data_IF_437278114415
#
_entry.id   IF_437278114415
#
_cell.length_a   1.000
_cell.length_b   1.000
_cell.length_c   1.000
_cell.angle_alpha   90.00
_cell.angle_beta   90.00
_cell.angle_gamma   90.00
#
_symmetry.space_group_name_H-M   'P 1'
#
loop_
_entity.id
_entity.type
_entity.pdbx_description
1 polymer ?
#
# COMPACT_ATOMS: atom_id res chain seq x y z
N UNK A 1 -9.59 -50.02 -21.71
CA UNK A 1 -8.90 -48.88 -20.91
C UNK A 1 -8.92 -47.79 -21.14
N UNK A 2 -9.99 -47.05 -20.75
CA UNK A 2 -10.52 -45.66 -21.07
C UNK A 2 -9.80 -44.45 -20.70
N UNK A 3 -9.42 -44.04 -21.37
CA UNK A 3 -8.45 -42.54 -21.07
C UNK A 3 -9.41 -41.87 -20.71
N UNK A 4 -9.71 -41.07 -19.96
CA UNK A 4 -10.63 -39.98 -19.61
C UNK A 4 -9.90 -38.56 -19.65
N UNK A 5 -9.80 -37.58 -20.72
CA UNK A 5 -8.68 -36.40 -21.17
C UNK A 5 -10.43 -35.21 -20.01
N UNK A 6 -9.25 -34.86 -19.03
CA UNK A 6 -9.82 -33.86 -18.20
C UNK A 6 -9.82 -32.31 -19.39
N UNK A 7 -10.91 -31.69 -19.39
CA UNK A 7 -10.65 -29.71 -19.99
C UNK A 7 -9.68 -29.41 -19.89
N UNK A 8 -8.66 -28.70 -19.90
CA UNK A 8 -7.79 -28.06 -19.57
C UNK A 8 -8.45 -25.96 -19.80
N UNK A 9 -9.21 -25.67 -18.84
CA UNK A 9 -10.16 -24.57 -19.01
C UNK A 9 -9.20 -23.71 -17.57
N UNK A 10 -8.85 -22.39 -17.95
CA UNK A 10 -8.52 -21.60 -16.63
C UNK A 10 -10.07 -21.23 -16.40
N UNK A 11 -10.15 -20.91 -14.83
CA UNK A 11 -11.36 -20.44 -13.99
C UNK A 11 -11.17 -18.92 -13.95
N UNK A 12 -12.80 -18.54 -13.75
CA UNK A 12 -12.48 -17.10 -14.04
C UNK A 12 -11.59 -16.05 -13.09
N UNK A 13 -11.12 -16.98 -12.11
CA UNK A 13 -10.47 -15.91 -10.89
C UNK A 13 -8.67 -15.78 -12.13
N UNK A 14 -8.68 -16.92 -12.75
CA UNK A 14 -7.23 -16.76 -13.31
C UNK A 14 -7.39 -15.67 -14.64
N UNK A 15 -8.19 -16.47 -14.81
CA UNK A 15 -8.82 -15.03 -16.09
C UNK A 15 -8.05 -13.69 -16.02
N UNK A 16 -8.97 -13.64 -14.89
CA UNK A 16 -8.93 -12.19 -13.96
C UNK A 16 -7.23 -11.47 -14.04
N UNK A 17 -6.73 -12.53 -13.18
CA UNK A 17 -5.46 -12.03 -12.79
C UNK A 17 -4.63 -11.93 -14.64
N UNK A 18 -4.69 -12.70 -15.20
CA UNK A 18 -3.95 -12.86 -16.28
C UNK A 18 -4.29 -11.24 -17.27
N UNK A 19 -5.64 -10.88 -17.21
CA UNK A 19 -5.86 -9.52 -17.82
C UNK A 19 -5.21 -8.80 -16.80
N UNK A 20 -5.56 -8.30 -15.75
CA UNK A 20 -4.52 -7.42 -14.27
C UNK A 20 -3.45 -7.63 -15.14
N UNK A 21 -2.52 -8.53 -14.98
CA UNK A 21 -1.64 -8.73 -15.57
C UNK A 21 -0.84 -8.24 -17.38
N UNK A 22 -1.92 -8.70 -17.99
CA UNK A 22 -1.77 -7.63 -19.24
C UNK A 22 -1.53 -6.36 -19.55
N UNK A 23 -2.57 -5.90 -18.58
CA UNK A 23 -3.14 -4.52 -18.26
C UNK A 23 -1.94 -3.28 -17.71
N UNK A 24 -0.76 -4.36 -17.24
CA UNK A 24 0.06 -3.45 -15.82
C UNK A 24 1.06 -2.77 -16.76
N UNK A 25 1.18 -3.22 -18.20
CA UNK A 25 1.91 -2.37 -18.94
C UNK A 25 1.65 -1.06 -19.61
N UNK A 26 0.30 -1.01 -19.70
CA UNK A 26 -0.62 0.10 -20.19
C UNK A 26 -0.59 1.48 -19.24
N UNK A 27 -0.63 0.68 -17.92
CA UNK A 27 -0.70 1.95 -17.21
C UNK A 27 0.13 1.78 -16.20
N UNK A 28 1.33 2.22 -15.96
CA UNK A 28 2.66 1.92 -15.31
C UNK A 28 2.56 2.47 -13.88
N UNK A 29 1.21 3.81 -13.49
CA UNK A 29 1.07 4.10 -12.37
C UNK A 29 0.03 3.72 -11.49
N UNK A 30 -0.25 3.65 -10.83
CA UNK A 30 -1.24 3.37 -9.20
C UNK A 30 -1.49 4.79 -8.62
N UNK A 31 -3.03 5.34 -8.98
CA UNK A 31 -3.31 6.50 -8.64
C UNK A 31 -3.85 6.47 -6.96
N UNK A 32 -3.26 6.99 -5.90
CA UNK A 32 -4.45 6.66 -4.74
C UNK A 32 -4.35 7.99 -4.09
N UNK A 33 -5.48 8.35 -3.46
CA UNK A 33 -5.75 9.32 -2.66
C UNK A 33 -5.67 8.81 -1.33
N UNK A 34 -4.39 9.94 -0.65
CA UNK A 34 -3.89 9.86 0.56
C UNK A 34 -4.30 11.27 1.58
N UNK A 35 -4.78 10.56 3.00
CA UNK A 35 -5.63 11.78 3.97
C UNK A 35 -4.91 11.14 5.08
N UNK A 36 -4.44 12.42 5.99
CA UNK A 36 -3.82 12.23 7.02
C UNK A 36 -4.41 13.31 7.69
N UNK A 37 -4.96 13.18 9.15
CA UNK A 37 -5.81 13.73 10.01
C UNK A 37 -4.89 13.52 11.22
N UNK A 38 -4.86 15.27 11.68
CA UNK A 38 -3.82 15.28 13.12
C UNK A 38 -4.87 15.50 13.99
N UNK A 39 -4.90 14.88 14.90
CA UNK A 39 -5.93 14.91 16.66
C UNK A 39 -4.74 14.62 17.20
N UNK A 40 -4.61 16.22 18.30
CA UNK A 40 -3.80 16.38 19.30
C UNK A 40 -2.03 15.83 18.97
N UNK A 41 -1.71 14.79 19.63
CA UNK A 41 -0.75 14.45 19.54
C UNK A 41 -0.69 12.86 18.54
N UNK A 42 -2.00 12.44 17.76
CA UNK A 42 -2.16 11.24 17.11
C UNK A 42 -2.52 11.73 15.63
N UNK A 43 -1.47 10.96 14.93
CA UNK A 43 -1.47 10.88 13.70
C UNK A 43 -2.51 9.98 12.96
N UNK A 44 -3.70 9.80 11.67
CA UNK A 44 -4.20 8.71 11.31
C UNK A 44 -3.83 9.45 10.07
N UNK A 45 -3.53 7.88 9.31
CA UNK A 45 -3.13 7.95 7.67
C UNK A 45 -3.80 6.85 7.00
N UNK A 46 -4.41 7.29 5.96
CA UNK A 46 -5.27 6.16 4.60
C UNK A 46 -4.67 5.55 3.98
N UNK A 47 -4.78 4.03 3.80
CA UNK A 47 -3.85 3.39 2.71
C UNK A 47 -4.66 2.18 2.44
N UNK A 48 -4.49 2.22 0.70
CA UNK A 48 -5.83 1.06 -0.15
C UNK A 48 -4.90 -0.27 0.17
N UNK A 49 -3.96 -0.20 0.63
CA UNK A 49 -3.48 -1.57 0.42
C UNK A 49 -3.38 -2.61 1.88
N UNK A 50 -3.63 -4.06 1.58
CA UNK A 50 -3.21 -4.85 2.80
C UNK A 50 -1.47 -4.79 2.89
N UNK A 51 -1.07 -3.97 4.32
CA UNK A 51 0.26 -3.36 4.10
C UNK A 51 0.83 -3.94 5.08
N UNK A 52 1.89 -5.03 4.02
CA UNK A 52 3.17 -5.08 5.04
C UNK A 52 3.23 -4.89 6.28
N UNK A 53 3.50 -5.42 7.78
CA UNK A 53 4.31 -4.72 8.33
C UNK A 53 5.28 -3.87 8.48
N UNK A 54 6.51 -4.65 7.87
CA UNK A 54 7.88 -3.16 7.68
C UNK A 54 6.94 -1.84 7.26
N UNK A 55 6.61 -1.75 6.37
CA UNK A 55 6.05 -0.64 5.70
C UNK A 55 5.33 0.10 6.75
N UNK A 56 4.26 -0.27 7.31
CA UNK A 56 3.34 0.05 8.55
C UNK A 56 4.92 0.15 9.58
N UNK A 57 5.61 -0.38 10.35
CA UNK A 57 7.04 0.42 10.94
C UNK A 57 7.69 1.50 10.52
N UNK A 58 7.63 1.39 9.29
CA UNK A 58 8.58 2.58 8.88
C UNK A 58 7.99 3.64 8.80
N UNK A 59 6.88 3.46 8.52
CA UNK A 59 5.32 5.01 9.00
C UNK A 59 5.35 5.25 10.10
N UNK A 60 5.33 4.66 11.03
CA UNK A 60 5.58 4.88 12.30
C UNK A 60 6.78 5.38 13.25
N UNK A 61 7.43 4.40 12.82
CA UNK A 61 9.03 4.89 13.07
C UNK A 61 9.32 5.98 12.94
N UNK A 62 9.08 6.70 11.39
CA UNK A 62 9.30 7.89 11.02
C UNK A 62 8.23 9.62 11.18
N UNK A 63 7.24 9.05 11.96
CA UNK A 63 6.21 9.86 12.59
C UNK A 63 7.05 10.80 13.46
N UNK A 64 6.43 12.14 13.18
CA UNK A 64 6.59 12.88 14.47
C UNK A 64 5.59 12.62 15.28
N UNK A 65 4.43 12.03 15.11
CA UNK A 65 2.88 11.81 15.80
C UNK A 65 3.84 11.17 17.19
N UNK A 66 3.19 11.01 18.25
CA UNK A 66 3.60 10.79 19.54
C UNK A 66 2.74 9.10 18.97
N UNK A 67 1.54 8.94 18.47
CA UNK A 67 0.91 7.44 17.98
C UNK A 67 0.44 7.92 16.40
N UNK A 68 0.74 7.06 15.53
CA UNK A 68 0.35 7.01 14.18
C UNK A 68 -0.33 5.68 14.04
N UNK A 69 -1.45 5.77 13.57
CA UNK A 69 -2.61 4.80 13.05
C UNK A 69 -2.39 4.71 11.67
N UNK A 70 -2.09 4.05 10.91
CA UNK A 70 -2.14 3.44 9.51
C UNK A 70 -3.46 2.55 9.09
N UNK A 71 -4.42 3.88 8.60
CA UNK A 71 -5.98 3.05 8.32
C UNK A 71 -6.09 2.21 7.15
N UNK A 72 -5.97 0.57 6.69
CA UNK A 72 -5.76 -0.43 5.62
C UNK A 72 -7.18 -0.08 5.48
N UNK A 73 -6.85 -0.61 3.32
CA UNK A 73 -8.09 -0.75 2.82
C UNK A 73 -9.12 0.67 2.90
N UNK A 74 -8.48 1.89 2.71
CA UNK A 74 -9.57 2.74 3.05
C UNK A 74 -9.04 3.76 1.17
N UNK A 75 -9.77 4.67 1.09
CA UNK A 75 -9.74 5.25 -0.23
C UNK A 75 -9.59 4.14 -1.48
N UNK A 76 -9.23 3.23 -1.29
CA UNK A 76 -9.61 2.07 -2.58
C UNK A 76 -8.90 0.74 -1.50
N UNK A 77 -8.88 -0.37 -2.49
CA UNK A 77 -8.34 -1.53 -2.66
C UNK A 77 -7.93 -2.39 -3.45
N UNK A 78 -6.04 -1.87 -3.15
CA UNK A 78 -5.47 -1.88 -3.71
C UNK A 78 -4.75 -3.81 -3.74
N UNK A 79 -5.45 -4.30 -3.18
CA UNK A 79 -4.44 -5.78 -2.72
C UNK A 79 -3.46 -5.48 -1.92
N UNK A 80 -2.44 -6.31 -1.78
CA UNK A 80 -1.24 -6.81 -0.95
C UNK A 80 -0.06 -5.73 -1.30
N UNK A 81 0.66 -4.81 -0.59
CA UNK A 81 2.05 -4.32 -1.39
C UNK A 81 3.16 -5.03 -1.06
N UNK A 82 3.57 -6.36 -1.19
CA UNK A 82 4.77 -6.71 -0.82
C UNK A 82 6.24 -5.71 -0.81
N UNK A 83 6.98 -6.32 0.30
CA UNK A 83 8.65 -5.82 0.45
C UNK A 83 9.38 -6.77 -0.49
N UNK A 84 10.25 -5.78 -1.14
CA UNK A 84 11.21 -6.64 -1.51
C UNK A 84 12.01 -7.88 -1.54
N UNK A 85 11.93 -7.99 0.28
CA UNK A 85 12.33 -9.04 0.74
C UNK A 85 11.06 -10.68 0.96
N UNK A 86 9.77 -9.64 0.97
CA UNK A 86 8.73 -10.37 0.88
C UNK A 86 8.55 -11.70 -0.10
N UNK A 87 8.66 -10.90 -2.00
CA UNK A 87 9.25 -11.33 -3.19
C UNK A 87 9.41 -12.52 -3.09
N UNK A 88 11.06 -12.59 -3.02
CA UNK A 88 11.33 -14.35 -3.07
C UNK A 88 10.39 -15.36 -2.24
N UNK A 89 10.01 -14.89 -1.19
CA UNK A 89 9.06 -15.67 0.01
C UNK A 89 8.12 -16.08 -1.10
N UNK A 90 7.67 -16.20 -1.97
CA UNK A 90 6.26 -16.51 -2.79
C UNK A 90 5.04 -16.91 -2.01
N UNK A 91 5.20 -16.05 -0.63
CA UNK A 91 3.54 -16.38 -0.53
C UNK A 91 2.65 -15.66 -1.11
N UNK A 92 1.08 -15.84 -0.78
CA UNK A 92 -0.04 -15.62 -1.81
C UNK A 92 0.00 -13.96 -1.59
N UNK A 93 -0.02 -13.15 -0.58
CA UNK A 93 0.49 -11.37 -0.52
C UNK A 93 1.21 -11.30 -1.33
N UNK A 94 2.33 -12.27 -2.22
CA UNK A 94 3.60 -11.71 -3.08
C UNK A 94 3.40 -11.92 -4.55
N UNK A 95 2.69 -12.63 -4.95
CA UNK A 95 2.33 -13.18 -6.30
C UNK A 95 1.97 -12.21 -7.07
N UNK A 96 0.76 -11.95 -6.80
CA UNK A 96 -0.13 -10.96 -8.20
C UNK A 96 0.03 -9.41 -7.33
N UNK A 97 1.04 -8.80 -8.00
CA UNK A 97 1.13 -7.28 -7.33
C UNK A 97 0.71 -6.04 -8.53
N UNK A 98 0.15 -5.03 -8.08
CA UNK A 98 -0.02 -4.00 -8.71
C UNK A 98 0.98 -2.94 -8.56
N UNK A 99 1.28 -3.59 -7.74
CA UNK A 99 2.75 -1.67 -7.32
C UNK A 99 3.89 -2.69 -6.66
N UNK A 100 4.83 -2.64 -6.92
CA UNK A 100 6.05 -3.28 -6.01
C UNK A 100 6.52 -2.43 -5.37
N UNK A 101 7.99 -2.84 -4.85
CA UNK A 101 8.97 -1.85 -3.38
C UNK A 101 9.26 -0.78 -3.85
N UNK A 102 9.58 -0.34 -5.44
CA UNK A 102 9.27 1.18 -5.64
C UNK A 102 7.94 1.92 -4.89
N UNK A 103 7.15 1.66 -5.18
CA UNK A 103 6.27 2.08 -5.05
C UNK A 103 5.85 2.09 -3.37
N UNK A 104 6.05 1.56 -2.81
CA UNK A 104 6.10 0.60 -1.49
C UNK A 104 6.76 1.68 -1.01
N UNK A 105 8.14 2.02 -1.57
CA UNK A 105 9.08 3.16 -0.86
C UNK A 105 8.50 5.12 -0.94
N UNK A 106 7.39 4.91 -2.23
CA UNK A 106 6.82 5.97 -2.49
C UNK A 106 5.78 5.90 -1.38
N UNK A 107 4.96 5.37 -1.01
CA UNK A 107 4.01 5.40 -0.28
C UNK A 107 4.33 5.90 1.48
N UNK A 108 5.39 4.82 1.77
CA UNK A 108 5.72 5.08 2.53
C UNK A 108 6.81 6.96 3.27
N UNK A 109 7.53 7.06 2.10
CA UNK A 109 7.56 8.66 1.99
C UNK A 109 6.86 9.70 2.82
N UNK A 110 6.01 9.64 0.89
CA UNK A 110 4.51 10.61 1.30
C UNK A 110 3.89 10.69 2.39
N UNK A 111 3.75 9.31 3.03
CA UNK A 111 2.78 9.29 4.17
C UNK A 111 3.50 10.25 5.43
N UNK A 112 5.40 10.02 5.75
CA UNK A 112 5.44 10.37 6.57
C UNK A 112 5.38 11.92 6.75
N UNK A 113 5.94 12.30 4.93
CA UNK A 113 5.99 13.58 4.90
C UNK A 113 4.66 14.56 5.17
N UNK A 114 3.46 13.98 4.68
CA UNK A 114 2.34 14.71 5.13
C UNK A 114 2.00 14.86 6.07
N UNK A 115 2.48 13.26 7.23
CA UNK A 115 1.85 13.55 8.99
C UNK A 115 3.09 14.39 9.20
N UNK A 116 4.74 14.36 9.17
CA UNK A 116 5.41 15.59 9.57
C UNK A 116 5.11 17.02 9.55
N UNK A 117 4.48 17.50 7.90
CA UNK A 117 4.39 18.61 7.77
C UNK A 117 2.94 19.62 8.50
N UNK A 118 2.54 18.31 8.82
CA UNK A 118 1.22 18.51 9.76
C UNK A 118 1.77 19.35 11.76
N UNK A 119 2.38 18.71 11.76
CA UNK A 119 3.68 19.33 13.02
C UNK A 119 4.33 20.89 12.97
N UNK A 120 4.96 20.69 11.35
CA UNK A 120 5.49 22.08 11.14
C UNK A 120 4.53 22.90 11.14
N UNK A 121 3.57 23.22 10.37
CA UNK A 121 2.45 24.34 10.42
C UNK A 121 2.00 24.69 11.46
N UNK A 122 1.84 23.76 12.51
CA UNK A 122 1.06 24.21 14.14
C UNK A 122 2.22 24.93 14.95
N UNK A 123 3.85 24.43 14.83
CA UNK A 123 4.76 25.07 15.65
C UNK A 123 5.11 26.34 14.83
N UNK A 124 4.66 26.55 13.75
CA UNK A 124 5.08 27.91 12.93
C UNK A 124 3.69 28.97 13.39
N UNK A 125 2.62 28.31 13.35
CA UNK A 125 1.38 29.24 13.57
C UNK A 125 1.66 29.44 15.31
N UNK A 126 2.18 28.66 16.28
CA UNK A 126 2.19 29.20 17.47
C UNK A 126 3.30 30.18 17.95
N UNK A 127 4.46 30.32 17.06
CA UNK A 127 6.13 31.27 16.86
C UNK A 127 4.95 32.76 16.70
N UNK A 128 4.50 32.84 15.77
CA UNK A 128 3.75 34.31 15.35
C UNK A 128 2.59 34.70 16.17
N UNK A 129 2.62 34.22 17.17
CA UNK A 129 1.54 34.94 18.18
C UNK A 129 2.13 34.69 19.68
#
# INVERSE_FOLDING_TARGET
>A
MNSFCAYAGLIPIQIFQLEKYKNQENDPFYRMELHVIRLGEVAFATNPFELYVDYGFRITGRSKSKQTFVIQLSCDRCDYLPTKKAIPGGGYSAMVIRVGPIGGKVLVNETVDLINSLWEQYNDSKSNT
#
